data_IF_698975796468
#
_entry.id   IF_698975796468
#
_cell.length_a   1.000
_cell.length_b   1.000
_cell.length_c   1.000
_cell.angle_alpha   90.00
_cell.angle_beta   90.00
_cell.angle_gamma   90.00
#
_symmetry.space_group_name_H-M   'P 1'
#
loop_
_entity.id
_entity.type
_entity.pdbx_description
1 polymer ?
#
# COMPACT_ATOMS: atom_id res chain seq x y z
N UNK A 1 -10.36 0.26 -33.26
CA UNK A 1 -10.98 -1.10 -32.87
C UNK A 1 -11.10 -1.57 -34.26
N UNK A 2 -11.56 -1.26 -35.41
CA UNK A 2 -11.44 -2.19 -36.35
C UNK A 2 -9.82 -2.72 -36.97
N UNK A 3 -8.96 -1.63 -36.43
CA UNK A 3 -7.10 -2.38 -36.43
C UNK A 3 -7.01 -3.33 -35.77
N UNK A 4 -7.43 -3.50 -34.60
CA UNK A 4 -7.54 -4.68 -33.24
C UNK A 4 -7.82 -5.97 -33.93
N UNK A 5 -9.07 -5.65 -34.27
CA UNK A 5 -9.80 -7.13 -35.39
C UNK A 5 -9.05 -7.28 -36.09
N UNK A 6 -8.91 -6.41 -37.39
CA UNK A 6 -8.07 -6.40 -38.49
C UNK A 6 -6.38 -7.46 -38.15
N UNK A 7 -5.69 -6.92 -37.18
CA UNK A 7 -4.80 -7.46 -36.66
C UNK A 7 -4.83 -9.07 -36.02
N UNK A 8 -5.66 -9.51 -35.02
CA UNK A 8 -6.02 -10.29 -34.79
C UNK A 8 -6.59 -11.70 -35.94
N UNK A 9 -7.45 -10.87 -36.69
CA UNK A 9 -7.69 -11.83 -38.22
C UNK A 9 -6.50 -12.60 -38.35
N UNK A 10 -5.72 -11.33 -38.94
CA UNK A 10 -4.84 -11.62 -39.63
C UNK A 10 -3.50 -12.76 -39.26
N UNK A 11 -3.40 -12.30 -37.64
CA UNK A 11 -2.79 -13.50 -36.83
C UNK A 11 -3.47 -14.79 -37.06
N UNK A 12 -4.63 -14.61 -36.43
CA UNK A 12 -5.11 -16.33 -36.60
C UNK A 12 -5.49 -16.85 -37.77
N UNK A 13 -5.41 -15.82 -38.92
CA UNK A 13 -5.55 -16.54 -40.20
C UNK A 13 -4.52 -17.25 -40.84
N UNK A 14 -3.41 -16.57 -40.79
CA UNK A 14 -1.89 -16.76 -41.04
C UNK A 14 -1.80 -18.72 -40.87
N UNK A 15 -1.33 -18.95 -42.06
CA UNK A 15 -0.28 -20.52 -41.44
C UNK A 15 0.65 -20.38 -41.53
N UNK A 16 1.64 -19.04 -41.18
CA UNK A 16 3.11 -18.96 -40.86
C UNK A 16 2.54 -17.85 -38.88
N UNK A 17 3.48 -17.81 -38.16
CA UNK A 17 3.75 -17.65 -37.07
C UNK A 17 3.87 -15.83 -37.39
N UNK A 18 2.87 -14.75 -37.09
CA UNK A 18 3.05 -13.48 -37.39
C UNK A 18 3.20 -12.99 -36.50
N UNK A 19 4.06 -12.17 -35.94
CA UNK A 19 4.44 -11.40 -34.68
C UNK A 19 4.40 -9.89 -35.53
N UNK A 20 2.92 -8.91 -34.66
CA UNK A 20 3.40 -7.65 -35.23
C UNK A 20 3.58 -6.38 -34.11
N UNK A 21 4.47 -5.85 -34.80
CA UNK A 21 4.95 -4.34 -33.96
C UNK A 21 4.13 -3.48 -34.14
N UNK A 22 3.49 -2.34 -33.53
CA UNK A 22 3.10 -0.79 -34.10
C UNK A 22 3.53 0.13 -32.93
N UNK A 23 3.81 1.21 -33.32
CA UNK A 23 3.34 1.46 -32.24
C UNK A 23 2.32 2.78 -32.11
N UNK A 24 1.61 3.32 -31.36
CA UNK A 24 0.59 3.88 -31.09
C UNK A 24 0.43 5.21 -29.88
N UNK A 25 -0.67 6.30 -30.09
CA UNK A 25 -0.88 7.07 -29.08
C UNK A 25 -2.58 6.75 -28.68
N UNK A 26 -3.02 5.56 -29.39
CA UNK A 26 -4.65 5.66 -28.78
C UNK A 26 -4.78 4.74 -27.97
N UNK A 27 -5.25 5.32 -26.54
CA UNK A 27 -5.63 4.85 -25.49
C UNK A 27 -6.56 3.57 -25.42
N UNK A 28 -7.71 3.67 -26.26
CA UNK A 28 -8.15 2.71 -26.45
C UNK A 28 -7.80 1.24 -27.16
N UNK A 29 -7.23 1.35 -28.11
CA UNK A 29 -6.29 0.47 -28.19
C UNK A 29 -5.23 -0.02 -27.28
N UNK A 30 -4.18 0.62 -26.38
CA UNK A 30 -3.40 0.20 -25.74
C UNK A 30 -4.49 -0.45 -24.41
N UNK A 31 -5.70 0.35 -24.04
CA UNK A 31 -6.13 -0.94 -23.41
C UNK A 31 -6.56 -2.47 -23.43
N UNK A 32 -6.83 -2.84 -25.07
CA UNK A 32 -6.96 -3.99 -25.44
C UNK A 32 -5.69 -4.87 -25.37
N UNK A 33 -4.48 -4.56 -25.15
CA UNK A 33 -3.56 -4.89 -25.18
C UNK A 33 -2.93 -5.37 -23.48
N UNK A 34 -2.67 -7.07 -23.97
CA UNK A 34 -1.99 -7.71 -22.55
C UNK A 34 -0.78 -6.81 -21.82
N UNK A 35 -0.54 -6.67 -20.77
CA UNK A 35 0.72 -5.96 -20.39
C UNK A 35 1.86 -6.29 -20.84
N UNK A 36 2.29 -7.67 -20.31
CA UNK A 36 3.38 -8.10 -21.34
C UNK A 36 3.41 -7.73 -22.98
N UNK A 37 3.01 -7.54 -23.45
CA UNK A 37 3.00 -7.11 -24.97
C UNK A 37 2.77 -5.02 -25.19
N UNK A 38 3.09 -4.86 -24.26
CA UNK A 38 3.38 -3.40 -24.00
C UNK A 38 4.54 -3.08 -23.89
N UNK A 39 5.19 -2.36 -24.74
CA UNK A 39 6.70 -1.41 -24.09
C UNK A 39 6.57 -0.27 -24.34
N UNK A 40 6.60 0.54 -23.11
CA UNK A 40 6.91 1.83 -22.98
C UNK A 40 7.72 2.22 -22.97
N UNK A 41 8.53 3.89 -24.27
CA UNK A 41 9.48 3.74 -24.61
C UNK A 41 9.28 5.81 -23.60
N UNK A 42 10.21 5.69 -22.41
CA UNK A 42 10.47 6.70 -21.88
C UNK A 42 11.74 7.38 -22.61
N UNK A 43 11.82 8.67 -22.86
CA UNK A 43 12.77 10.01 -23.16
C UNK A 43 13.13 10.78 -21.55
N UNK A 44 14.25 10.00 -21.20
CA UNK A 44 14.63 11.01 -19.81
C UNK A 44 16.14 11.89 -20.93
N UNK A 45 16.15 12.69 -21.05
CA UNK A 45 16.83 14.11 -21.36
C UNK A 45 18.49 13.39 -22.09
N UNK A 46 18.16 12.17 -21.39
CA UNK A 46 19.87 11.66 -21.32
C UNK A 46 19.97 10.32 -22.26
N UNK A 47 18.85 9.41 -21.42
CA UNK A 47 18.34 8.18 -21.64
C UNK A 47 16.99 7.53 -22.75
N UNK A 48 16.57 6.43 -23.36
CA UNK A 48 15.16 5.76 -23.81
C UNK A 48 16.00 4.97 -22.36
N UNK A 49 14.62 4.51 -21.44
CA UNK A 49 14.12 3.68 -21.06
C UNK A 49 12.74 3.05 -21.92
N UNK A 50 12.88 1.43 -21.34
CA UNK A 50 11.96 0.57 -22.41
C UNK A 50 11.10 -0.25 -21.10
N UNK A 51 10.31 0.29 -20.60
CA UNK A 51 9.05 -0.11 -19.57
C UNK A 51 8.45 -1.37 -20.04
N UNK A 52 8.94 -2.63 -19.51
CA UNK A 52 7.76 -3.72 -20.44
C UNK A 52 8.33 -4.92 -18.78
N UNK A 53 7.00 -5.49 -18.61
CA UNK A 53 5.82 -5.42 -19.14
C UNK A 53 5.13 -3.95 -18.47
N UNK A 54 4.23 -3.52 -19.03
CA UNK A 54 3.92 -1.95 -18.77
C UNK A 54 2.05 -2.05 -18.69
N UNK A 55 1.69 -1.93 -17.83
CA UNK A 55 0.33 -1.59 -17.72
C UNK A 55 -0.81 -0.25 -18.85
N UNK A 56 -1.65 -0.60 -18.74
CA UNK A 56 -2.09 0.21 -20.48
C UNK A 56 -2.72 1.69 -19.71
N UNK A 57 -2.62 1.78 -18.70
CA UNK A 57 -3.06 3.25 -17.59
C UNK A 57 -1.75 3.70 -17.07
N UNK A 58 -0.63 3.02 -17.17
CA UNK A 58 1.30 3.69 -17.05
C UNK A 58 1.09 4.03 -18.10
N UNK A 59 1.16 3.42 -18.77
CA UNK A 59 1.05 3.61 -20.88
C UNK A 59 0.28 4.87 -21.32
N UNK A 60 -0.68 5.34 -21.15
CA UNK A 60 -1.11 6.39 -21.67
C UNK A 60 -1.01 7.28 -20.04
N UNK A 61 -0.57 7.39 -19.47
CA UNK A 61 -0.69 8.21 -17.88
C UNK A 61 -0.55 9.50 -18.43
N UNK A 62 0.44 10.08 -19.64
CA UNK A 62 0.94 11.28 -19.88
C UNK A 62 0.21 11.66 -21.29
N UNK A 63 -0.95 11.12 -21.67
CA UNK A 63 -1.51 11.19 -23.13
C UNK A 63 -3.49 11.87 -22.31
N UNK A 64 -3.57 11.25 -20.62
CA UNK A 64 -4.62 11.95 -20.26
C UNK A 64 -4.08 12.63 -18.64
N UNK A 65 -5.39 13.13 -18.03
CA UNK A 65 -5.09 13.31 -16.79
C UNK A 65 -5.71 12.22 -16.08
N UNK A 66 -4.35 11.29 -15.49
CA UNK A 66 -4.72 10.00 -15.07
C UNK A 66 -5.87 9.78 -13.95
N UNK A 67 -6.67 9.51 -14.43
CA UNK A 67 -7.94 9.58 -13.29
C UNK A 67 -8.40 7.74 -12.94
N UNK A 68 -6.80 7.33 -13.51
CA UNK A 68 -6.95 5.92 -13.43
C UNK A 68 -6.16 5.11 -12.62
N UNK A 69 -5.85 4.29 -12.21
CA UNK A 69 -5.13 3.05 -11.38
C UNK A 69 -5.41 1.64 -12.18
N UNK A 70 -4.24 1.07 -11.86
CA UNK A 70 -4.31 -0.83 -12.27
C UNK A 70 -4.31 -1.21 -11.14
N UNK A 71 -4.22 -1.08 -9.81
CA UNK A 71 -4.22 -1.85 -8.62
C UNK A 71 -4.69 -0.97 -7.71
N UNK A 72 -5.50 -1.43 -7.37
CA UNK A 72 -6.41 -0.87 -6.05
C UNK A 72 -6.16 -1.68 -4.41
N UNK A 73 -5.43 -0.64 -3.62
CA UNK A 73 -5.21 -1.60 -2.38
C UNK A 73 -5.75 -0.93 -1.43
N UNK A 74 -6.58 -1.83 -0.97
CA UNK A 74 -7.29 -1.88 0.07
C UNK A 74 -6.72 -1.63 1.78
N UNK A 75 -6.81 -0.79 2.43
CA UNK A 75 -5.77 -0.66 3.81
C UNK A 75 -6.43 -0.14 4.90
N UNK A 76 -6.63 -0.68 6.02
CA UNK A 76 -7.09 0.09 6.93
C UNK A 76 -7.73 1.71 7.60
N UNK A 77 -6.33 2.01 7.82
CA UNK A 77 -6.75 3.43 7.90
C UNK A 77 -5.50 4.31 7.28
N UNK A 78 -5.05 5.72 7.28
CA UNK A 78 -4.10 6.37 7.13
C UNK A 78 -2.81 5.66 7.48
N UNK A 79 -2.72 5.53 8.76
CA UNK A 79 -1.69 4.93 9.10
C UNK A 79 -0.79 3.52 8.53
N UNK A 80 -1.51 2.75 8.12
CA UNK A 80 -1.63 1.50 7.20
C UNK A 80 -1.13 1.62 5.95
N UNK A 81 -1.87 2.86 5.65
CA UNK A 81 -1.30 3.32 4.23
C UNK A 81 -0.10 3.73 4.17
N UNK A 82 0.62 5.18 4.96
CA UNK A 82 1.85 5.56 4.82
C UNK A 82 2.93 4.69 4.97
N UNK A 83 2.16 3.09 5.92
CA UNK A 83 3.53 2.10 5.84
C UNK A 83 3.46 0.95 4.20
N UNK A 84 2.02 0.83 3.67
CA UNK A 84 2.45 0.23 2.27
C UNK A 84 3.00 1.73 1.40
N UNK A 85 2.99 2.53 1.42
CA UNK A 85 3.53 3.73 0.46
C UNK A 85 4.66 3.73 0.45
N UNK A 86 5.01 3.63 1.74
CA UNK A 86 6.92 3.32 2.13
C UNK A 86 7.43 2.46 1.81
N UNK A 87 6.50 1.07 1.30
CA UNK A 87 7.24 -0.41 0.97
C UNK A 87 7.19 0.15 -0.32
N UNK A 88 6.19 0.70 -1.06
CA UNK A 88 6.03 0.68 -2.49
C UNK A 88 6.72 1.00 -2.82
N UNK A 89 7.00 2.60 -2.45
CA UNK A 89 8.57 3.13 -2.73
C UNK A 89 10.06 2.77 -2.81
N UNK A 90 10.13 2.11 -1.44
CA UNK A 90 11.42 1.55 -1.41
C UNK A 90 11.74 0.71 -2.20
N UNK A 91 10.75 -0.06 -2.57
CA UNK A 91 11.15 -1.39 -3.27
C UNK A 91 10.73 -1.03 -5.19
N UNK A 92 10.77 -0.02 -5.40
CA UNK A 92 10.51 0.12 -6.58
C UNK A 92 9.25 -0.77 -7.07
N UNK A 93 8.20 -1.13 -6.18
CA UNK A 93 6.90 -1.46 -6.64
C UNK A 93 5.52 -1.20 -7.54
N UNK A 94 6.44 0.26 -8.14
CA UNK A 94 5.26 0.94 -8.91
C UNK A 94 5.58 1.19 -10.10
N UNK A 95 7.07 0.65 -10.59
CA UNK A 95 7.95 0.98 -11.78
C UNK A 95 6.87 1.03 -13.31
N UNK A 96 6.15 0.47 -13.12
CA UNK A 96 5.59 0.00 -14.10
C UNK A 96 3.64 -0.17 -14.24
N UNK A 97 3.40 0.67 -12.81
CA UNK A 97 1.78 0.50 -12.55
C UNK A 97 1.47 1.39 -11.91
N UNK A 98 0.12 2.10 -11.91
CA UNK A 98 -0.24 3.02 -11.29
C UNK A 98 -0.67 2.38 -10.01
N UNK A 99 -0.48 2.70 -8.52
CA UNK A 99 -1.37 2.34 -7.75
C UNK A 99 -2.29 2.96 -6.96
N UNK A 100 -3.29 2.50 -6.54
CA UNK A 100 -4.07 3.45 -5.73
C UNK A 100 -4.70 3.00 -4.03
N UNK A 101 -3.80 3.75 -2.99
CA UNK A 101 -4.02 3.45 -1.73
C UNK A 101 -5.12 3.60 -1.22
N UNK A 102 -6.04 2.79 -0.68
CA UNK A 102 -7.79 3.52 -0.35
C UNK A 102 -7.66 2.97 1.22
N UNK A 103 -7.60 4.02 2.30
CA UNK A 103 -8.23 3.78 3.58
C UNK A 103 -9.27 3.15 3.80
N UNK A 104 -9.91 2.36 4.31
CA UNK A 104 -11.56 1.59 3.66
C UNK A 104 -11.99 0.91 5.10
N UNK A 105 -11.29 1.49 6.28
CA UNK A 105 -12.10 1.28 7.39
C UNK A 105 -11.65 -0.25 8.45
N UNK A 106 -12.07 -0.76 9.07
CA UNK A 106 -11.83 -1.69 9.75
C UNK A 106 -11.87 -3.46 8.83
N UNK A 107 -11.39 -3.95 9.44
CA UNK A 107 -11.07 -5.44 8.81
C UNK A 107 -12.41 -6.16 8.00
N UNK A 108 -13.47 -6.38 8.60
CA UNK A 108 -14.83 -7.02 8.18
C UNK A 108 -15.30 -5.64 7.18
N UNK A 109 -15.50 -4.59 7.51
CA UNK A 109 -15.71 -3.46 6.20
C UNK A 109 -14.65 -3.90 5.05
N UNK A 110 -13.72 -3.98 5.30
CA UNK A 110 -12.77 -3.62 4.03
C UNK A 110 -13.39 -5.32 3.04
N UNK A 111 -12.94 -5.76 4.00
CA UNK A 111 -13.40 -7.94 3.43
C UNK A 111 -14.87 -7.45 2.86
N UNK A 112 -15.74 -7.23 3.49
CA UNK A 112 -17.14 -6.75 2.84
C UNK A 112 -17.15 -6.09 1.61
N UNK A 113 -16.72 -4.82 1.25
CA UNK A 113 -16.13 -3.86 0.24
C UNK A 113 -15.48 -4.68 -1.17
N UNK A 114 -14.43 -5.51 -0.41
CA UNK A 114 -13.28 -6.17 -1.37
C UNK A 114 -14.03 -7.43 -2.46
N UNK A 115 -15.25 -7.98 -1.77
CA UNK A 115 -15.91 -8.70 -2.16
C UNK A 115 -17.01 -8.35 -3.39
N UNK A 116 -17.69 -7.03 -2.82
CA UNK A 116 -18.72 -6.30 -3.38
C UNK A 116 -18.27 -6.16 -4.81
N UNK A 117 -16.84 -5.00 -4.73
CA UNK A 117 -16.21 -4.67 -5.87
C UNK A 117 -15.49 -5.95 -6.87
N UNK A 118 -15.10 -7.25 -6.20
CA UNK A 118 -15.21 -7.84 -7.35
C UNK A 118 -16.49 -9.04 -7.57
N UNK A 119 -17.55 -8.98 -7.01
CA UNK A 119 -18.59 -9.75 -7.33
C UNK A 119 -19.42 -8.78 -8.43
N UNK A 120 -19.49 -7.60 -8.28
CA UNK A 120 -20.28 -6.74 -9.07
C UNK A 120 -19.69 -6.12 -9.77
N UNK A 121 -18.02 -6.49 -10.63
CA UNK A 121 -17.19 -5.74 -11.67
C UNK A 121 -17.07 -4.26 -11.16
N UNK A 122 -17.11 -3.96 -10.09
CA UNK A 122 -17.06 -2.14 -9.96
C UNK A 122 -16.00 -1.65 -10.61
N UNK A 123 -14.96 -1.99 -10.91
CA UNK A 123 -13.94 -1.60 -11.14
C UNK A 123 -13.90 -1.69 -12.61
N UNK A 124 -14.29 -2.64 -13.56
CA UNK A 124 -13.97 -2.91 -15.08
C UNK A 124 -13.14 -3.83 -15.33
N UNK A 125 -13.20 -4.11 -16.18
CA UNK A 125 -12.00 -5.07 -16.91
C UNK A 125 -10.44 -4.15 -16.55
N UNK A 126 -9.37 -5.54 -15.78
CA UNK A 126 -7.88 -4.82 -15.85
C UNK A 126 -7.86 -4.19 -14.92
N UNK A 127 -8.64 -3.96 -14.01
CA UNK A 127 -8.36 -3.49 -12.48
C UNK A 127 -8.10 -4.50 -11.71
N UNK A 128 -7.28 -4.85 -10.67
CA UNK A 128 -6.58 -5.19 -10.17
C UNK A 128 -7.24 -5.00 -8.49
N UNK A 129 -7.98 -5.87 -7.30
CA UNK A 129 -8.19 -5.40 -6.09
C UNK A 129 -7.31 -6.00 -4.88
N UNK A 130 -6.49 -5.44 -3.93
CA UNK A 130 -5.95 -6.29 -3.06
C UNK A 130 -5.75 -5.51 -1.44
N UNK A 131 -6.65 -6.35 -0.76
CA UNK A 131 -6.84 -5.80 0.97
C UNK A 131 -5.21 -6.37 1.34
N UNK A 132 -4.80 -5.07 2.22
CA UNK A 132 -3.80 -5.05 3.18
C UNK A 132 -4.29 -4.91 4.71
N UNK A 133 -4.20 -5.73 5.25
CA UNK A 133 -4.83 -6.06 6.67
C UNK A 133 -3.54 -5.95 8.05
N UNK A 134 -4.01 -5.11 9.06
CA UNK A 134 -2.47 -5.12 10.14
C UNK A 134 -2.31 -6.68 10.25
N UNK A 135 -1.66 -6.66 11.09
CA UNK A 135 -0.91 -8.45 11.06
C UNK A 135 -1.70 -8.66 12.25
N UNK A 136 -2.59 -8.19 13.48
CA UNK A 136 -2.91 -9.11 14.35
C UNK A 136 -4.49 -9.62 14.23
N UNK A 137 -4.85 -9.32 12.53
CA UNK A 137 -6.65 -9.84 12.15
C UNK A 137 -6.13 -11.02 11.22
N UNK A 138 -4.52 -11.52 11.20
CA UNK A 138 -4.71 -12.46 10.35
C UNK A 138 -5.52 -13.94 10.84
N UNK A 139 -5.24 -14.21 12.17
CA UNK A 139 -6.02 -15.45 12.83
C UNK A 139 -7.85 -15.18 12.58
N UNK A 140 -8.33 -13.87 12.52
CA UNK A 140 -9.61 -13.98 12.34
C UNK A 140 -10.05 -13.97 11.16
N UNK A 141 -9.39 -13.33 10.16
CA UNK A 141 -9.66 -13.65 8.56
C UNK A 141 -9.13 -15.02 7.72
N UNK A 142 -8.68 -15.14 8.09
CA UNK A 142 -8.16 -17.02 8.37
C UNK A 142 -9.55 -17.83 8.22
N UNK A 143 -10.40 -17.79 9.41
CA UNK A 143 -11.69 -18.50 9.72
C UNK A 143 -12.64 -17.98 8.56
N UNK A 144 -12.45 -17.22 7.84
CA UNK A 144 -13.70 -16.86 7.02
C UNK A 144 -13.34 -17.20 5.93
N UNK A 145 -14.13 -18.40 5.37
CA UNK A 145 -14.17 -19.05 3.87
C UNK A 145 -14.87 -18.59 2.89
N UNK A 146 -15.70 -17.55 3.62
CA UNK A 146 -15.97 -16.99 1.97
C UNK A 146 -15.25 -15.71 1.69
N UNK A 147 -14.24 -15.15 1.92
CA UNK A 147 -13.17 -14.63 1.86
C UNK A 147 -12.48 -15.12 1.37
N UNK A 148 -11.65 -16.19 1.40
CA UNK A 148 -10.76 -17.21 0.80
C UNK A 148 -9.96 -16.78 -0.29
N UNK A 149 -10.11 -16.95 -1.27
CA UNK A 149 -10.10 -16.82 -2.75
C UNK A 149 -9.31 -15.17 -2.80
N UNK A 150 -10.65 -14.14 -2.00
CA UNK A 150 -9.84 -12.58 -2.19
C UNK A 150 -8.50 -12.46 -1.89
N UNK A 151 -7.44 -11.79 -3.37
CA UNK A 151 -5.97 -11.15 -3.25
C UNK A 151 -6.00 -10.82 -1.74
N UNK A 152 -5.23 -11.10 -0.79
CA UNK A 152 -4.54 -10.25 0.82
C UNK A 152 -3.56 -10.85 0.94
N UNK A 153 -2.88 -9.46 1.68
CA UNK A 153 -1.50 -9.56 2.60
C UNK A 153 -1.94 -9.02 3.89
N UNK A 154 -1.16 -9.16 4.61
CA UNK A 154 -0.95 -9.05 6.36
C UNK A 154 0.56 -8.14 6.38
N UNK A 155 0.07 -7.20 7.36
CA UNK A 155 1.32 -6.13 7.52
C UNK A 155 2.26 -6.75 8.54
N UNK A 156 3.47 -6.82 8.77
CA UNK A 156 4.79 -7.17 9.76
C UNK A 156 4.21 -7.04 11.06
N UNK A 157 3.54 -5.99 11.19
CA UNK A 157 3.04 -5.42 12.55
C UNK A 157 1.70 -5.50 12.89
N UNK A 158 1.29 -5.62 14.29
CA UNK A 158 -0.10 -5.37 14.11
C UNK A 158 -0.53 -3.84 13.85
N UNK A 159 -1.83 -2.96 14.33
CA UNK A 159 -1.96 -2.09 14.22
C UNK A 159 -1.09 -1.27 14.31
N UNK A 160 -0.56 0.32 13.64
CA UNK A 160 0.57 0.91 14.53
C UNK A 160 0.41 1.39 15.70
N UNK A 161 -0.84 1.68 15.96
CA UNK A 161 -0.99 2.05 17.65
C UNK A 161 -0.51 1.08 18.54
N UNK A 162 -1.08 -0.31 18.54
CA UNK A 162 -0.47 -1.14 19.42
C UNK A 162 0.32 -1.44 18.99
N UNK A 163 1.44 -1.40 17.57
CA UNK A 163 3.31 -1.61 17.61
C UNK A 163 3.72 -0.73 18.70
N UNK A 164 3.29 0.83 18.79
CA UNK A 164 3.66 1.34 19.46
C UNK A 164 3.45 1.24 20.95
N UNK A 165 2.71 1.22 21.29
CA UNK A 165 2.08 0.62 22.73
C UNK A 165 3.04 -0.54 23.05
N UNK A 166 3.04 -1.55 22.23
CA UNK A 166 3.89 -3.13 22.07
C UNK A 166 5.50 -2.28 22.95
N UNK A 167 6.10 -1.55 21.52
CA UNK A 167 7.11 -1.57 21.98
C UNK A 167 7.77 -0.51 22.71
N UNK A 168 7.15 0.67 23.20
CA UNK A 168 7.23 1.66 24.40
C UNK A 168 6.75 1.51 25.63
N UNK A 169 5.85 0.73 25.99
CA UNK A 169 4.59 0.45 27.51
C UNK A 169 4.99 -0.98 27.32
N UNK A 170 4.51 -1.99 26.48
CA UNK A 170 4.11 -3.14 27.40
C UNK A 170 5.69 -4.10 27.25
N UNK A 171 6.19 -4.00 26.55
CA UNK A 171 7.79 -4.59 26.53
C UNK A 171 8.47 -3.63 25.84
N UNK A 172 8.90 -2.89 26.42
CA UNK A 172 10.11 -1.93 26.32
C UNK A 172 11.29 -2.25 25.14
N UNK A 173 11.30 -1.77 24.35
CA UNK A 173 12.28 -1.79 23.44
C UNK A 173 13.15 -0.34 22.91
N UNK A 174 14.40 -0.74 24.28
CA UNK A 174 15.22 0.42 24.14
C UNK A 174 15.75 1.20 23.12
N UNK A 175 15.94 0.14 22.19
CA UNK A 175 16.38 0.52 20.83
C UNK A 175 15.17 1.41 20.14
N UNK A 176 14.56 1.17 20.02
CA UNK A 176 13.14 1.88 19.75
C UNK A 176 12.88 3.22 20.28
N UNK A 177 12.69 2.97 21.44
CA UNK A 177 12.48 4.38 22.76
C UNK A 177 14.03 5.45 22.34
N UNK A 178 15.30 5.02 22.16
CA UNK A 178 16.01 5.72 21.94
C UNK A 178 15.78 6.51 20.72
N UNK A 179 15.27 6.10 19.47
CA UNK A 179 15.48 6.13 17.85
C UNK A 179 14.45 7.66 18.32
N UNK A 180 13.23 7.20 18.60
CA UNK A 180 12.35 8.00 18.31
C UNK A 180 12.28 8.87 20.02
N UNK A 181 12.66 8.87 20.67
CA UNK A 181 13.18 9.82 21.49
C UNK A 181 14.18 11.02 21.56
N UNK A 182 15.18 11.05 20.29
CA UNK A 182 16.23 11.39 19.45
C UNK A 182 15.77 12.30 18.77
N UNK A 183 14.69 11.55 18.14
CA UNK A 183 14.13 12.08 16.74
C UNK A 183 13.13 13.37 16.93
N UNK A 184 12.05 12.59 17.67
CA UNK A 184 11.05 14.17 18.08
C UNK A 184 10.99 14.11 19.68
N UNK A 185 11.76 13.95 20.41
CA UNK A 185 11.00 14.63 22.12
C UNK A 185 12.39 14.63 22.42
N UNK A 186 12.76 15.78 21.94
CA UNK A 186 13.89 16.52 22.50
C UNK A 186 13.78 17.65 23.52
N UNK A 187 12.68 18.22 23.67
CA UNK A 187 11.53 19.51 24.28
C UNK A 187 11.18 18.36 25.47
N UNK A 188 10.46 17.19 25.59
CA UNK A 188 10.01 16.17 26.83
C UNK A 188 10.52 15.30 26.41
N UNK A 189 11.11 14.34 27.16
CA UNK A 189 11.42 13.14 27.48
C UNK A 189 10.57 12.28 27.19
N UNK A 190 10.52 11.50 25.90
CA UNK A 190 9.43 10.37 26.32
C UNK A 190 9.26 9.15 26.87
N UNK A 191 9.99 9.17 28.10
CA UNK A 191 10.21 8.37 28.88
C UNK A 191 9.16 9.02 29.99
N UNK A 192 9.00 10.20 30.41
CA UNK A 192 8.31 11.20 31.35
C UNK A 192 7.26 11.16 30.99
N UNK A 193 6.43 10.95 29.28
CA UNK A 193 5.50 10.94 28.73
C UNK A 193 4.80 9.60 28.86
N UNK A 194 5.52 8.42 28.71
CA UNK A 194 5.09 7.30 28.74
C UNK A 194 4.88 7.08 30.65
N UNK A 195 5.43 7.92 31.27
CA UNK A 195 4.96 7.59 32.81
C UNK A 195 3.86 8.43 32.93
N UNK A 196 4.21 9.30 32.36
CA UNK A 196 2.57 10.13 32.41
C UNK A 196 1.14 9.31 31.84
N UNK A 197 1.59 8.43 30.70
CA UNK A 197 0.29 7.92 30.58
C UNK A 197 0.14 6.50 31.32
N UNK A 198 0.91 6.01 31.95
CA UNK A 198 1.09 4.91 32.92
C UNK A 198 0.17 5.30 33.71
N UNK A 199 0.79 6.55 34.77
CA UNK A 199 0.14 6.99 35.69
C UNK A 199 -1.27 7.41 35.29
N UNK A 200 -2.00 8.02 34.09
CA UNK A 200 -3.61 8.36 34.37
C UNK A 200 -3.88 7.46 34.08
N UNK A 201 -5.60 7.30 35.38
CA UNK A 201 -6.16 6.11 35.47
C UNK A 201 -7.16 6.26 34.24
N UNK A 202 -7.35 7.62 33.51
CA UNK A 202 -8.34 7.69 32.57
C UNK A 202 -8.03 6.93 31.05
N UNK A 203 -6.31 7.15 30.76
CA UNK A 203 -5.57 6.10 29.77
C UNK A 203 -5.01 5.14 29.87
N UNK A 204 -5.05 4.48 31.10
CA UNK A 204 -4.19 3.75 31.51
C UNK A 204 -4.48 2.19 30.46
N UNK A 205 -3.11 2.01 30.99
CA UNK A 205 -2.92 0.88 30.04
C UNK A 205 -3.59 -0.47 29.91
N UNK A 206 -4.36 -0.97 30.88
CA UNK A 206 -5.41 -2.13 31.02
C UNK A 206 -6.54 -1.86 30.29
N UNK A 207 -6.70 -1.04 29.82
CA UNK A 207 -7.63 -0.83 29.20
C UNK A 207 -7.67 0.05 27.62
N UNK A 208 -6.13 0.56 27.07
CA UNK A 208 -6.03 0.90 26.07
C UNK A 208 -5.33 -0.52 25.42
N UNK A 209 -6.38 -1.48 25.37
CA UNK A 209 -5.95 -2.92 24.53
C UNK A 209 -5.62 -2.83 23.05
N UNK A 210 -6.11 -1.67 22.40
CA UNK A 210 -5.73 -1.42 20.66
C UNK A 210 -4.51 -0.06 20.29
N UNK A 211 -3.93 0.23 21.85
CA UNK A 211 -2.64 1.75 21.84
C UNK A 211 -3.24 2.86 21.46
N UNK A 212 -5.03 3.16 20.99
CA UNK A 212 -5.39 4.44 20.14
C UNK A 212 -5.11 5.77 21.64
N UNK A 213 -5.21 5.33 22.53
CA UNK A 213 -4.94 6.48 23.77
C UNK A 213 -3.64 6.60 23.79
N UNK A 214 -2.76 5.84 24.09
CA UNK A 214 -1.55 5.89 24.07
C UNK A 214 -0.79 6.98 22.64
N UNK A 215 -1.29 6.43 21.51
CA UNK A 215 -0.88 6.91 20.42
C UNK A 215 -1.58 8.41 20.62
N UNK A 216 -2.82 8.75 20.72
CA UNK A 216 -3.08 9.72 20.70
C UNK A 216 -2.42 11.05 21.74
N UNK A 217 -1.67 10.33 22.97
CA UNK A 217 -1.14 11.09 23.84
C UNK A 217 0.05 11.15 23.46
N UNK A 218 0.64 10.60 22.50
CA UNK A 218 2.03 10.76 21.87
C UNK A 218 2.01 12.00 20.84
N UNK A 219 0.94 11.83 20.10
CA UNK A 219 0.18 12.87 18.73
C UNK A 219 0.46 13.95 19.55
N UNK A 220 -0.79 14.15 20.84
CA UNK A 220 -0.93 15.92 21.79
C UNK A 220 0.66 16.39 22.13
N UNK A 221 1.29 15.70 22.50
CA UNK A 221 2.82 15.92 22.94
C UNK A 221 3.63 16.30 21.58
N UNK A 222 3.41 15.69 20.01
CA UNK A 222 4.13 16.14 19.04
C UNK A 222 3.67 17.70 18.63
N UNK A 223 2.08 17.98 18.90
CA UNK A 223 1.23 18.94 18.25
C UNK A 223 2.26 20.10 19.31
N UNK A 224 2.27 19.83 19.89
CA UNK A 224 2.94 21.05 20.99
C UNK A 224 3.99 21.66 20.63
N UNK A 225 5.00 20.86 20.30
CA UNK A 225 6.35 21.46 19.53
C UNK A 225 6.43 21.69 18.04
N UNK A 226 5.30 21.64 17.29
CA UNK A 226 4.78 22.05 15.92
C UNK A 226 4.78 20.78 14.82
N UNK A 227 4.82 19.54 15.35
CA UNK A 227 4.94 18.14 14.39
C UNK A 227 3.03 17.74 14.19
N UNK A 228 2.89 18.14 13.11
CA UNK A 228 1.31 17.38 12.94
C UNK A 228 1.20 16.11 12.92
N UNK A 229 -0.03 15.67 13.10
CA UNK A 229 0.27 14.16 12.79
C UNK A 229 0.22 13.53 11.93
N UNK A 230 0.01 14.37 10.51
CA UNK A 230 0.48 13.83 9.39
C UNK A 230 1.93 13.71 9.15
N UNK A 231 2.41 14.50 9.43
CA UNK A 231 3.94 14.73 9.69
C UNK A 231 4.63 13.75 10.01
N UNK A 232 3.59 13.31 11.35
CA UNK A 232 4.71 12.42 12.06
C UNK A 232 3.91 10.68 11.80
N UNK A 233 3.20 10.46 10.97
CA UNK A 233 2.62 9.23 10.32
C UNK A 233 3.60 8.98 9.07
N UNK A 234 3.95 10.66 8.57
CA UNK A 234 5.25 9.80 7.39
C UNK A 234 6.37 9.47 7.93
N UNK A 235 6.82 10.26 9.04
CA UNK A 235 7.72 9.80 9.37
C UNK A 235 8.23 8.38 10.39
N UNK A 236 7.36 8.59 11.30
CA UNK A 236 6.76 7.32 11.92
C UNK A 236 7.15 5.68 11.30
N UNK A 237 6.02 5.90 9.87
CA UNK A 237 6.20 4.87 8.80
C UNK A 237 7.42 4.34 8.58
N UNK A 238 8.78 5.66 7.92
CA UNK A 238 9.86 5.55 7.38
C UNK A 238 10.40 4.61 8.80
N UNK A 239 10.58 5.07 10.30
CA UNK A 239 11.26 4.77 11.08
C UNK A 239 10.93 3.15 11.24
N UNK A 240 9.41 2.71 11.02
CA UNK A 240 9.25 1.46 11.38
C UNK A 240 9.60 0.61 10.25
N UNK A 241 9.48 1.24 8.75
CA UNK A 241 9.93 0.23 7.91
C UNK A 241 11.81 0.04 7.74
N UNK A 242 12.72 0.87 8.32
CA UNK A 242 14.08 0.72 8.46
C UNK A 242 14.32 -0.03 9.77
N UNK A 243 13.71 0.06 10.61
CA UNK A 243 13.77 -0.65 11.88
C UNK A 243 13.19 -2.15 12.10
N UNK A 244 12.07 -2.53 11.48
CA UNK A 244 11.17 -4.09 11.31
C UNK A 244 11.88 -4.56 9.87
N UNK A 245 12.54 -3.99 8.89
CA UNK A 245 13.57 -4.21 7.96
C UNK A 245 11.81 -5.90 7.23
N UNK A 246 11.02 -5.52 6.52
CA UNK A 246 10.05 -6.41 6.46
C UNK A 246 9.72 -6.93 4.91
N UNK A 247 11.21 -8.04 4.59
CA UNK A 247 11.24 -8.41 3.51
C UNK A 247 10.56 -9.17 3.25
N UNK A 248 9.76 -10.00 4.21
CA UNK A 248 8.73 -11.12 3.78
C UNK A 248 7.53 -10.35 3.29
N UNK A 249 7.29 -9.12 3.87
CA UNK A 249 5.72 -8.17 3.68
C UNK A 249 6.02 -7.85 2.02
N UNK A 250 7.33 -7.74 1.68
CA UNK A 250 7.29 -6.78 0.38
C UNK A 250 7.84 -8.06 -0.41
N UNK A 251 8.17 -9.27 -0.40
CA UNK A 251 7.82 -10.55 -1.23
C UNK A 251 6.25 -11.01 -1.56
N UNK A 252 5.69 -10.33 -0.36
CA UNK A 252 4.12 -10.80 -0.48
C UNK A 252 3.50 -9.60 -1.65
N UNK A 253 3.85 -8.40 -1.11
CA UNK A 253 3.38 -7.64 -1.95
C UNK A 253 3.47 -7.75 -3.27
N UNK A 254 5.04 -7.56 -3.73
CA UNK A 254 5.52 -7.88 -4.89
C UNK A 254 4.48 -9.17 -5.55
N UNK A 255 4.23 -10.25 -5.55
CA UNK A 255 3.63 -11.58 -5.53
C UNK A 255 2.28 -11.09 -5.90
N UNK A 256 1.55 -10.08 -4.94
CA UNK A 256 0.05 -9.84 -5.64
C UNK A 256 0.19 -8.47 -6.54
N UNK A 257 1.26 -7.80 -6.59
CA UNK A 257 1.49 -7.14 -8.04
C UNK A 257 1.68 -7.77 -9.24
N UNK A 258 2.65 -8.72 -9.17
CA UNK A 258 2.95 -9.23 -10.91
C UNK A 258 1.79 -10.17 -11.56
#
# INVERSE_FOLDING_TARGET
DRLHIFLSDLIKNSDSEIIVYFSTHSAELIHRIAPRNIYLLENDTKTIEIINPCYPNYAIRSLYIPNGFDFLLLVEDELAKAIVDKVIRENNLASSKLICILPSGGCNQMLKLHHDMVTYNTLGVGKHIISIFDGDVKGNIAKQEEYKQLPKCFLPIPSVEKYLKSKLVDTPDKNFIKLLGDKYFNQRSLSDIIKDYLNDDRTSSSNDKDGKNFYSVICANLDRIGISESDFIKYLSNDIYEYEKPTKFVESIRKLLS
#
